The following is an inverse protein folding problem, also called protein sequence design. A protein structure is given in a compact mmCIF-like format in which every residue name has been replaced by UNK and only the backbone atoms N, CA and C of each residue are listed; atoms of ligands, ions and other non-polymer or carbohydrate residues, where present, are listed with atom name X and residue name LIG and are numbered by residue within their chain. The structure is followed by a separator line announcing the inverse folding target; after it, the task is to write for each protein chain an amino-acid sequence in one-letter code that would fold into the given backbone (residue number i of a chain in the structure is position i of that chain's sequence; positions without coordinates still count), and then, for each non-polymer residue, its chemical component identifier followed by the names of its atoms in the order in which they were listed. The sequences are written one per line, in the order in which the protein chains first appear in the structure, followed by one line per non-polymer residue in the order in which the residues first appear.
data_IF_622889477842
#
_entry.id   IF_622889477842
#
_cell.length_a   1.000
_cell.length_b   1.000
_cell.length_c   1.000
_cell.angle_alpha   90.00
_cell.angle_beta   90.00
_cell.angle_gamma   90.00
#
_symmetry.space_group_name_H-M   'P 1'
#
loop_
_entity.id
_entity.type
_entity.pdbx_description
1 polymer ?
#
# COMPACT_ATOMS: atom_id res chain seq x y z
N UNK A 1 -21.07 7.44 -6.86
CA UNK A 1 -21.26 6.84 -5.53
C UNK A 1 -21.08 5.16 -5.05
N UNK A 2 -21.08 4.60 -3.87
CA UNK A 2 -20.25 5.27 -2.79
C UNK A 2 -19.05 6.21 -2.97
N UNK A 3 -18.42 7.02 -2.59
CA UNK A 3 -17.17 7.72 -2.57
C UNK A 3 -16.22 6.38 -1.98
N UNK A 4 -15.88 5.57 -1.18
CA UNK A 4 -15.74 4.45 -0.33
C UNK A 4 -16.65 3.22 -0.26
N UNK A 5 -16.15 2.01 -0.99
CA UNK A 5 -16.31 0.90 -0.49
C UNK A 5 -15.49 -0.09 0.18
N UNK A 6 -16.14 -0.84 1.12
CA UNK A 6 -15.58 -1.81 2.35
C UNK A 6 -16.57 -3.23 1.70
N UNK A 7 -15.45 -3.93 1.39
CA UNK A 7 -16.63 -5.44 1.07
C UNK A 7 -15.57 -6.46 1.88
N UNK A 8 -16.60 -6.89 2.40
CA UNK A 8 -15.82 -8.40 3.58
C UNK A 8 -16.28 -9.82 3.00
N UNK A 9 -15.25 -10.47 2.46
CA UNK A 9 -15.56 -11.92 1.82
C UNK A 9 -15.55 -11.84 0.64
N UNK A 10 -14.57 -12.97 -0.25
CA UNK A 10 -14.74 -12.92 -1.63
C UNK A 10 -15.86 -13.18 -2.46
N UNK A 11 -16.33 -12.79 -3.56
CA UNK A 11 -17.42 -12.93 -4.12
C UNK A 11 -18.55 -11.93 -3.93
N UNK A 12 -18.42 -10.91 -2.53
CA UNK A 12 -19.16 -10.09 -2.18
C UNK A 12 -19.14 -8.58 -3.36
N UNK A 13 -20.75 -8.36 -3.68
CA UNK A 13 -20.81 -7.29 -4.86
C UNK A 13 -20.99 -5.79 -4.01
N UNK A 14 -20.88 -5.37 -4.56
CA UNK A 14 -21.27 -3.55 -4.61
C UNK A 14 -21.23 -2.53 -5.98
N UNK A 15 -22.54 -1.97 -5.82
CA UNK A 15 -22.64 -1.65 -6.85
C UNK A 15 -22.29 -0.27 -7.17
N UNK A 16 -21.66 0.49 -8.29
CA UNK A 16 -21.29 1.81 -8.04
C UNK A 16 -22.31 2.79 -8.99
N UNK A 17 -22.37 3.84 -8.81
CA UNK A 17 -23.37 4.27 -9.66
C UNK A 17 -22.47 5.77 -10.01
N UNK A 18 -22.75 6.28 -11.44
CA UNK A 18 -21.95 7.37 -11.94
C UNK A 18 -22.99 8.64 -11.66
N UNK A 19 -22.17 9.35 -11.41
CA UNK A 19 -23.48 10.79 -11.11
C UNK A 19 -23.08 12.05 -11.97
N UNK A 20 -23.83 12.35 -13.19
CA UNK A 20 -22.97 13.70 -13.71
C UNK A 20 -23.83 14.87 -13.02
N UNK A 21 -23.11 15.91 -12.60
CA UNK A 21 -23.83 17.50 -12.07
C UNK A 21 -23.50 18.08 -12.95
N UNK A 22 -24.20 19.13 -13.74
CA UNK A 22 -24.23 19.82 -14.67
C UNK A 22 -24.70 21.44 -14.00
N UNK A 23 -23.93 22.07 -15.45
CA UNK A 23 -23.81 23.79 -14.83
C UNK A 23 -25.19 24.10 -15.41
N UNK A 24 -26.17 23.60 -15.47
CA UNK A 24 -27.39 24.35 -15.65
C UNK A 24 -28.42 23.77 -14.09
N UNK A 25 -27.60 23.00 -13.44
CA UNK A 25 -28.17 22.64 -12.16
C UNK A 25 -28.62 21.65 -12.20
N UNK A 26 -28.80 20.69 -13.31
CA UNK A 26 -29.49 19.19 -13.23
C UNK A 26 -28.48 18.25 -12.75
N UNK A 27 -29.13 17.03 -12.27
CA UNK A 27 -27.94 16.01 -12.23
C UNK A 27 -28.91 14.83 -12.90
N UNK A 28 -28.04 13.96 -13.65
CA UNK A 28 -28.31 12.76 -14.07
C UNK A 28 -27.34 11.73 -13.94
N UNK A 29 -28.01 9.96 -13.20
CA UNK A 29 -27.14 8.81 -13.78
C UNK A 29 -26.79 9.04 -14.69
N UNK A 30 -25.50 8.54 -15.03
CA UNK A 30 -25.02 8.35 -16.18
C UNK A 30 -23.50 7.20 -16.46
N UNK A 31 -24.53 6.14 -15.49
CA UNK A 31 -23.39 4.70 -14.72
C UNK A 31 -23.42 3.63 -16.31
N UNK A 32 -24.55 3.74 -17.37
CA UNK A 32 -24.58 3.09 -18.07
C UNK A 32 -23.67 3.62 -19.84
N UNK A 33 -23.57 5.14 -19.14
CA UNK A 33 -22.95 5.81 -20.31
C UNK A 33 -21.28 5.76 -20.30
N UNK A 34 -20.86 5.52 -18.46
CA UNK A 34 -19.50 5.51 -17.84
C UNK A 34 -18.42 4.41 -18.12
N UNK A 35 -17.61 4.29 -18.88
CA UNK A 35 -16.53 3.62 -18.71
C UNK A 35 -15.85 3.68 -17.45
N UNK A 36 -16.05 2.52 -17.43
CA UNK A 36 -15.21 1.67 -15.76
C UNK A 36 -14.37 0.89 -16.01
N UNK A 37 -12.99 1.52 -14.85
CA UNK A 37 -12.12 0.68 -14.38
C UNK A 37 -11.43 0.30 -13.15
N UNK A 38 -10.47 -0.80 -13.35
CA UNK A 38 -10.20 -0.55 -11.59
C UNK A 38 -8.62 -1.36 -12.02
N UNK A 39 -7.72 -0.54 -11.11
CA UNK A 39 -6.41 0.01 -10.88
C UNK A 39 -5.62 -1.42 -9.97
N UNK A 40 -6.61 -2.44 -9.83
CA UNK A 40 -6.04 -3.68 -9.12
C UNK A 40 -7.64 -4.99 -9.07
N UNK A 41 -7.77 -5.42 -9.92
CA UNK A 41 -8.66 -6.36 -10.30
C UNK A 41 -8.81 -7.76 -9.82
N UNK A 42 -7.65 -7.86 -8.92
CA UNK A 42 -7.55 -9.17 -8.14
C UNK A 42 -8.04 -9.04 -6.48
N UNK A 43 -7.94 -7.51 -6.42
CA UNK A 43 -8.87 -7.29 -5.16
C UNK A 43 -10.32 -6.76 -5.12
N UNK A 44 -10.59 -6.02 -6.31
CA UNK A 44 -11.61 -5.21 -6.86
C UNK A 44 -12.18 -5.61 -8.09
N UNK A 45 -12.32 -6.29 -8.97
CA UNK A 45 -13.04 -6.20 -10.22
C UNK A 45 -14.23 -5.55 -10.87
N UNK A 46 -14.42 -4.84 -11.63
CA UNK A 46 -15.02 -3.94 -11.97
C UNK A 46 -15.94 -4.52 -13.44
N UNK A 47 -17.50 -4.33 -13.19
CA UNK A 47 -17.95 -4.55 -14.83
C UNK A 47 -18.04 -3.25 -15.28
N UNK A 48 -18.29 -3.46 -17.02
CA UNK A 48 -18.86 -2.28 -17.66
C UNK A 48 -19.94 -1.27 -16.89
N UNK A 49 -20.82 -1.93 -16.21
CA UNK A 49 -22.34 -1.49 -15.65
C UNK A 49 -21.61 -1.06 -14.12
N UNK A 50 -20.63 -1.10 -13.69
CA UNK A 50 -20.18 -0.49 -12.36
C UNK A 50 -20.37 -1.39 -11.27
N UNK A 51 -20.60 -2.94 -11.58
CA UNK A 51 -20.71 -3.75 -10.37
C UNK A 51 -19.12 -4.58 -9.65
N UNK A 52 -18.85 -4.13 -9.06
CA UNK A 52 -17.98 -4.43 -8.54
C UNK A 52 -17.64 -5.94 -7.55
N UNK A 53 -17.02 -6.53 -7.78
CA UNK A 53 -16.92 -8.08 -6.64
C UNK A 53 -15.37 -8.28 -6.28
N UNK A 54 -14.97 -8.21 -5.33
CA UNK A 54 -14.47 -8.74 -4.16
C UNK A 54 -13.63 -10.20 -4.60
N UNK A 55 -12.84 -9.79 -4.39
CA UNK A 55 -11.48 -10.81 -4.82
C UNK A 55 -10.41 -11.50 -3.50
N UNK A 56 -9.20 -11.16 -3.52
CA UNK A 56 -8.47 -11.41 -2.56
C UNK A 56 -8.12 -9.88 -1.82
N UNK A 57 -7.62 -10.04 -0.38
CA UNK A 57 -7.69 -9.29 0.63
C UNK A 57 -6.73 -7.91 -0.32
N UNK A 58 -6.74 -7.02 -0.34
CA UNK A 58 -6.25 -5.41 -0.69
C UNK A 58 -6.88 -4.14 -0.85
N UNK A 59 -6.44 -3.51 -1.99
CA UNK A 59 -7.19 -2.01 -2.24
C UNK A 59 -7.12 -1.86 -3.37
N UNK A 60 -8.21 -1.38 -3.97
CA UNK A 60 -8.61 -1.00 -5.58
C UNK A 60 -8.84 0.28 -5.29
N UNK A 61 -8.35 1.02 -6.49
CA UNK A 61 -9.12 2.47 -6.95
C UNK A 61 -10.13 1.94 -8.10
N UNK A 62 -11.76 2.01 -8.02
CA UNK A 62 -12.65 1.67 -9.30
C UNK A 62 -12.50 3.20 -9.77
N UNK A 63 -12.45 3.20 -11.14
CA UNK A 63 -12.60 4.74 -11.54
C UNK A 63 -13.90 4.48 -12.61
N UNK A 64 -14.03 5.62 -12.95
CA UNK A 64 -15.56 5.64 -13.30
C UNK A 64 -15.20 7.28 -14.87
N UNK A 65 -15.19 7.19 -15.95
CA UNK A 65 -15.03 7.93 -16.70
C UNK A 65 -16.28 8.11 -17.55
N UNK A 66 -16.62 9.67 -17.59
CA UNK A 66 -17.93 10.23 -18.25
C UNK A 66 -17.33 11.30 -19.08
N UNK A 67 -16.94 10.95 -20.42
CA UNK A 67 -16.53 12.39 -21.44
C UNK A 67 -15.51 13.19 -20.86
N UNK A 68 -14.82 13.99 -20.65
CA UNK A 68 -14.31 14.40 -20.14
C UNK A 68 -13.75 14.29 -18.78
N UNK A 69 -14.32 13.63 -17.72
CA UNK A 69 -14.16 13.49 -16.65
C UNK A 69 -13.90 12.18 -16.12
N UNK A 70 -12.85 12.00 -14.92
CA UNK A 70 -12.46 10.59 -14.32
C UNK A 70 -12.40 10.93 -12.95
N UNK A 71 -13.41 10.34 -12.40
CA UNK A 71 -13.71 9.98 -10.92
C UNK A 71 -13.20 8.67 -10.36
N UNK A 72 -12.43 8.81 -9.11
CA UNK A 72 -11.91 7.10 -8.65
C UNK A 72 -13.11 7.01 -7.41
N UNK A 73 -13.35 5.78 -6.69
CA UNK A 73 -13.51 5.57 -5.45
C UNK A 73 -12.34 4.28 -5.32
N UNK A 74 -12.27 4.63 -3.84
CA UNK A 74 -11.41 3.59 -3.15
C UNK A 74 -12.69 2.24 -2.56
N UNK A 75 -12.34 1.11 -2.92
CA UNK A 75 -12.88 -0.31 -2.83
C UNK A 75 -11.63 -1.13 -1.91
N UNK A 76 -12.22 -0.76 -0.73
CA UNK A 76 -11.50 -2.20 0.25
C UNK A 76 -12.19 -3.61 0.33
N UNK A 77 -11.12 -4.70 0.10
CA UNK A 77 -11.66 -6.11 0.37
C UNK A 77 -10.97 -6.64 1.42
N UNK A 78 -11.71 -6.75 2.04
CA UNK A 78 -10.90 -7.80 3.68
C UNK A 78 -11.74 -9.38 3.54
N UNK A 79 -10.67 -9.86 4.02
CA UNK A 79 -11.28 -11.45 4.22
C UNK A 79 -12.29 -11.18 5.44
N UNK A 80 -13.67 -12.20 5.06
CA UNK A 80 -14.89 -12.34 5.89
C UNK A 80 -14.53 -13.08 7.12
N UNK A 81 -15.01 -12.87 8.58
CA UNK A 81 -14.47 -13.20 10.06
C UNK A 81 -13.26 -12.84 9.68
N UNK A 82 -11.84 -12.34 9.89
CA UNK A 82 -11.03 -12.50 10.16
C UNK A 82 -10.76 -11.76 11.89
N UNK A 83 -10.19 -12.55 12.38
CA UNK A 83 -9.65 -12.02 13.94
C UNK A 83 -9.04 -11.56 13.84
N UNK A 84 -8.98 -10.04 14.14
CA UNK A 84 -7.46 -9.07 13.62
C UNK A 84 -7.76 -7.82 14.90
N UNK A 85 -6.32 -7.48 16.15
CA UNK A 85 -6.39 -7.44 16.55
C UNK A 85 -5.04 -6.17 16.22
N UNK A 86 -5.35 -5.01 16.30
CA UNK A 86 -4.50 -3.76 15.78
C UNK A 86 -3.39 -3.74 16.73
N UNK A 87 -1.92 -4.32 16.30
CA UNK A 87 -0.99 -3.70 17.15
C UNK A 87 -0.52 -2.26 17.91
N UNK A 88 0.04 -2.46 18.81
CA UNK A 88 0.78 -1.24 19.54
C UNK A 88 1.39 -0.80 17.98
N UNK A 89 1.99 0.45 17.98
CA UNK A 89 2.23 1.29 16.57
C UNK A 89 3.85 1.63 17.80
N UNK A 90 4.79 1.24 17.15
CA UNK A 90 6.24 1.92 17.74
C UNK A 90 6.78 2.88 16.62
N UNK A 91 7.67 3.82 16.54
CA UNK A 91 8.97 4.16 15.63
C UNK A 91 8.51 5.96 15.66
N UNK A 92 8.57 6.13 14.53
CA UNK A 92 8.02 7.59 13.64
C UNK A 92 7.40 7.62 12.84
N UNK A 93 6.76 8.57 12.54
CA UNK A 93 5.78 9.58 11.79
C UNK A 93 5.58 8.86 10.44
N UNK A 94 6.41 7.94 10.17
CA UNK A 94 6.31 6.90 9.23
C UNK A 94 5.65 5.64 9.07
N UNK A 95 6.13 5.02 10.49
CA UNK A 95 5.64 3.93 11.23
C UNK A 95 4.41 4.38 10.95
N UNK A 96 3.70 5.05 11.64
CA UNK A 96 2.29 5.61 11.62
C UNK A 96 1.26 5.88 10.37
N UNK A 97 2.08 5.99 9.47
CA UNK A 97 1.24 6.08 8.26
C UNK A 97 1.23 4.98 7.42
N UNK A 98 2.27 3.99 8.04
CA UNK A 98 2.62 2.45 7.36
C UNK A 98 1.35 1.34 8.47
N UNK A 99 1.02 1.90 9.77
CA UNK A 99 0.80 1.29 10.69
C UNK A 99 -0.99 1.37 10.28
N UNK A 100 -1.30 2.62 10.29
CA UNK A 100 -2.60 2.98 9.65
C UNK A 100 -3.27 2.47 8.27
N UNK A 101 -2.37 2.43 7.41
CA UNK A 101 -2.44 1.28 5.97
C UNK A 101 -2.56 -0.04 7.00
N UNK A 102 -1.96 -0.71 6.90
CA UNK A 102 -2.19 -1.97 7.71
C UNK A 102 -3.66 -2.40 7.96
N UNK A 103 -3.43 -1.38 9.26
CA UNK A 103 -4.90 -1.16 9.90
C UNK A 103 -5.88 -1.00 9.24
N UNK A 104 -6.34 -0.36 8.19
CA UNK A 104 -7.30 -0.50 7.55
C UNK A 104 -7.09 -1.50 6.55
N UNK A 105 -6.33 -2.46 6.24
CA UNK A 105 -6.27 -3.59 5.11
C UNK A 105 -6.54 -5.09 6.75
N UNK A 106 -6.22 -4.37 7.68
CA UNK A 106 -6.61 -5.86 9.22
C UNK A 106 -5.30 -6.65 8.43
N UNK A 107 -3.91 -6.09 8.42
CA UNK A 107 -3.00 -6.51 8.12
C UNK A 107 -2.10 -6.39 9.64
N UNK A 108 -1.27 -7.66 9.53
CA UNK A 108 -0.80 -7.37 10.88
C UNK A 108 1.22 -7.60 10.14
N UNK A 109 1.56 -6.49 10.55
CA UNK A 109 3.28 -6.32 10.48
C UNK A 109 3.88 -7.47 10.79
N UNK A 110 5.30 -7.49 9.42
CA UNK A 110 6.18 -8.39 9.89
C UNK A 110 6.64 -8.25 10.84
N UNK A 111 7.33 -9.15 12.25
CA UNK A 111 8.16 -9.26 12.54
C UNK A 111 9.20 -8.89 12.58
N UNK A 112 10.34 -8.48 13.12
CA UNK A 112 11.49 -7.35 13.15
C UNK A 112 12.37 -8.53 12.63
N UNK A 113 13.41 -8.25 11.50
CA UNK A 113 14.33 -9.38 10.93
C UNK A 113 15.63 -9.53 11.69
N UNK A 114 16.41 -10.54 11.41
CA UNK A 114 17.83 -11.05 11.88
C UNK A 114 18.59 -9.58 11.71
N UNK A 115 20.10 -9.61 12.28
CA UNK A 115 20.93 -8.71 12.43
C UNK A 115 21.73 -8.75 10.82
N UNK A 116 21.91 -10.22 10.49
CA UNK A 116 22.38 -10.62 9.27
C UNK A 116 21.35 -10.58 8.42
N UNK A 117 19.77 -10.62 8.26
CA UNK A 117 19.00 -10.26 7.13
C UNK A 117 19.15 -9.09 7.44
N UNK A 118 19.18 -7.70 8.21
CA UNK A 118 18.81 -6.47 8.11
C UNK A 118 20.49 -5.87 7.23
N UNK A 119 21.64 -6.10 7.90
CA UNK A 119 22.78 -6.01 7.42
C UNK A 119 22.87 -5.92 6.10
N UNK A 120 22.09 -7.27 5.39
CA UNK A 120 22.39 -7.64 4.00
C UNK A 120 21.24 -7.01 3.24
N UNK A 121 19.83 -6.34 3.54
CA UNK A 121 18.71 -5.97 3.08
C UNK A 121 19.64 -4.03 2.88
N UNK A 122 20.04 -3.89 3.97
CA UNK A 122 20.45 -2.17 3.97
C UNK A 122 21.41 -2.17 3.29
N UNK A 123 22.48 -2.65 3.09
CA UNK A 123 23.74 -2.53 1.92
C UNK A 123 23.19 -2.60 0.71
N UNK A 124 22.15 -4.06 0.62
CA UNK A 124 21.88 -3.89 -1.23
C UNK A 124 20.90 -2.47 -1.24
N UNK A 125 20.31 -2.36 -0.41
CA UNK A 125 19.10 -1.24 -0.89
C UNK A 125 19.48 -0.02 -0.77
N UNK A 126 21.02 0.56 -0.22
CA UNK A 126 21.06 1.77 -0.25
C UNK A 126 22.83 2.02 -0.92
N UNK A 127 22.92 0.81 -1.47
CA UNK A 127 24.60 1.36 -1.60
C UNK A 127 24.35 0.10 -2.82
N UNK A 128 23.50 -0.84 -3.47
CA UNK A 128 23.39 -2.18 -4.32
C UNK A 128 24.31 -3.11 -4.59
N UNK A 129 24.83 -3.70 -2.82
CA UNK A 129 26.20 -4.12 -3.13
C UNK A 129 25.99 -5.23 -1.84
N UNK A 130 26.37 -6.30 -1.39
CA UNK A 130 26.41 -7.39 -0.88
C UNK A 130 27.11 -6.32 0.30
N UNK A 131 27.10 -6.48 1.72
CA UNK A 131 28.33 -6.20 2.81
C UNK A 131 29.30 -6.62 2.87
N UNK A 132 30.27 -6.60 3.36
CA UNK A 132 31.89 -7.09 2.98
C UNK A 132 31.66 -8.13 4.42
N UNK A 133 33.25 -8.97 4.75
CA UNK A 133 33.04 -9.48 5.48
C UNK A 133 33.96 -8.57 6.51
N UNK A 134 33.98 -8.15 6.38
CA UNK A 134 34.77 -6.67 7.24
C UNK A 134 33.26 -5.82 8.08
N UNK A 135 32.27 -5.41 6.96
CA UNK A 135 31.21 -5.07 7.57
C UNK A 135 30.35 -6.01 8.04
N UNK A 136 30.69 -7.16 7.88
CA UNK A 136 29.55 -7.96 8.91
C UNK A 136 30.27 -8.14 10.32
N UNK A 137 31.56 -8.68 10.12
CA UNK A 137 32.49 -8.91 11.72
C UNK A 137 31.92 -7.45 12.31
N UNK A 138 32.54 -6.18 11.81
CA UNK A 138 32.08 -5.23 12.83
C UNK A 138 30.56 -4.81 13.09
N UNK A 139 29.79 -5.42 12.16
CA UNK A 139 28.09 -5.36 12.92
C UNK A 139 28.12 -5.97 14.11
N UNK A 140 28.12 -7.34 13.41
CA UNK A 140 27.77 -8.05 14.54
C UNK A 140 28.58 -8.62 15.54
N UNK A 141 29.44 -7.58 15.91
CA UNK A 141 30.26 -7.34 16.81
C UNK A 141 29.66 -5.76 17.99
N UNK A 142 29.46 -5.14 17.00
CA UNK A 142 28.52 -4.04 17.89
C UNK A 142 27.74 -4.27 18.70
N UNK A 143 27.06 -3.57 19.45
CA UNK A 143 26.61 -4.24 21.27
C UNK A 143 25.67 -2.52 21.59
N UNK A 144 26.15 -1.56 20.79
CA UNK A 144 25.68 -0.70 20.90
C UNK A 144 23.95 -0.93 20.27
N UNK A 145 23.01 0.09 21.08
CA UNK A 145 21.41 -0.10 21.16
C UNK A 145 20.86 0.42 19.85
N UNK A 146 21.64 1.68 19.49
CA UNK A 146 21.15 2.58 17.89
C UNK A 146 22.83 1.31 17.08
N UNK A 147 23.22 0.78 17.17
CA UNK A 147 23.84 0.10 15.93
C UNK A 147 23.79 0.10 14.64
N UNK A 148 21.97 -0.68 14.46
CA UNK A 148 21.54 -0.31 12.78
C UNK A 148 21.27 1.37 12.28
N UNK A 149 21.25 2.27 12.73
CA UNK A 149 20.94 3.58 12.51
C UNK A 149 22.67 3.81 12.17
N UNK A 150 23.42 4.03 12.95
CA UNK A 150 24.87 4.03 12.66
C UNK A 150 25.47 3.03 11.06
N UNK A 151 24.91 2.26 10.82
CA UNK A 151 25.53 1.20 9.79
C UNK A 151 24.26 2.44 8.63
N UNK A 152 23.44 2.45 9.04
CA UNK A 152 22.45 3.60 7.99
C UNK A 152 23.12 4.67 7.37
N UNK A 153 23.67 5.76 8.42
CA UNK A 153 24.43 6.89 8.74
C UNK A 153 25.80 6.48 7.72
N UNK A 154 26.51 5.37 7.83
CA UNK A 154 27.88 5.04 7.36
C UNK A 154 27.65 4.95 5.35
N UNK A 155 26.44 3.94 5.56
CA UNK A 155 25.95 3.94 4.15
C UNK A 155 25.08 4.69 3.12
N UNK A 156 25.10 5.72 3.73
CA UNK A 156 24.56 7.03 3.02
C UNK A 156 25.52 8.10 2.79
N UNK A 157 26.59 8.07 3.53
CA UNK A 157 27.81 8.65 3.47
C UNK A 157 28.62 8.27 2.21
N UNK A 158 28.32 6.89 1.84
CA UNK A 158 28.90 6.36 0.63
C UNK A 158 29.07 7.16 -0.34
N UNK A 159 29.83 6.53 -1.37
CA UNK A 159 29.72 7.36 -3.01
C UNK A 159 28.76 6.35 -3.64
N UNK A 160 28.74 5.07 -3.57
CA UNK A 160 27.92 4.22 -4.29
C UNK A 160 26.68 4.87 -3.81
N UNK A 161 26.08 5.33 -2.32
CA UNK A 161 24.68 5.53 -2.51
C UNK A 161 24.15 6.97 -3.59
N UNK A 162 25.58 8.12 -3.52
CA UNK A 162 25.26 9.06 -4.88
C UNK A 162 24.80 8.51 -6.01
N UNK A 163 25.80 7.21 -6.41
CA UNK A 163 25.60 6.67 -7.78
C UNK A 163 24.61 5.90 -8.10
N UNK A 164 23.84 5.55 -7.18
CA UNK A 164 22.69 4.84 -7.07
C UNK A 164 21.52 5.93 -7.63
N UNK A 165 21.25 6.87 -6.74
CA UNK A 165 20.77 7.52 -6.29
C UNK A 165 20.28 9.07 -6.63
N UNK A 166 21.15 9.86 -7.38
CA UNK A 166 21.56 10.84 -7.77
C UNK A 166 21.14 11.23 -9.42
#
# INVERSE_FOLDING_TARGET
FPPQAVMEGEGASQRLVAVAHYADGTTRDVTSLAAFSTNNDRSAAVTDLGAVTAGVRGEAFVMARFDTHTVGTQVLTLPAGLEYTAPEVTGNYIDELVAEKLNKLRILPSGQCTDEEFLRRVTIDIIGQLPTEEDYQTFMADTAADRRSQVIDRLLQRKEFSEIWA
#
